data_IF_467239245561
#
_entry.id   IF_467239245561
#
_cell.length_a   1.000
_cell.length_b   1.000
_cell.length_c   1.000
_cell.angle_alpha   90.00
_cell.angle_beta   90.00
_cell.angle_gamma   90.00
#
_symmetry.space_group_name_H-M   'P 1'
#
loop_
_entity.id
_entity.type
_entity.pdbx_description
1 polymer ?
#
# COMPACT_ATOMS: atom_id res chain seq x y z
N UNK A 1 10.43 -20.70 -1.28
CA UNK A 1 10.32 -19.42 -2.91
C UNK A 1 9.06 -18.68 -2.40
N UNK A 2 9.33 -17.74 -1.77
CA UNK A 2 8.32 -16.46 -2.32
C UNK A 2 7.86 -16.16 -3.41
N UNK A 3 6.68 -16.80 -4.23
CA UNK A 3 7.08 -16.15 -5.17
C UNK A 3 6.82 -14.66 -5.39
N UNK A 4 6.69 -13.94 -6.49
CA UNK A 4 6.25 -12.68 -6.98
C UNK A 4 5.23 -12.01 -6.54
N UNK A 5 5.41 -10.55 -5.52
CA UNK A 5 4.46 -10.27 -5.28
C UNK A 5 3.73 -9.77 -6.43
N UNK A 6 2.64 -9.66 -5.94
CA UNK A 6 1.33 -8.89 -7.11
C UNK A 6 0.41 -8.03 -6.06
N UNK A 7 0.67 -6.95 -6.71
CA UNK A 7 -0.39 -5.66 -5.83
C UNK A 7 -1.67 -4.95 -7.11
N UNK A 8 -2.80 -5.60 -6.63
CA UNK A 8 -3.95 -4.91 -7.52
C UNK A 8 -4.96 -3.75 -6.63
N UNK A 9 -5.11 -2.28 -7.11
CA UNK A 9 -6.34 -1.89 -7.18
C UNK A 9 -7.28 -1.44 -7.91
N UNK A 10 -8.58 -2.06 -7.12
CA UNK A 10 -9.68 -1.45 -7.65
C UNK A 10 -10.18 0.14 -7.76
N UNK A 11 -10.50 0.34 -9.04
CA UNK A 11 -11.54 1.14 -9.37
C UNK A 11 -11.51 1.98 -8.41
N UNK A 12 -11.64 3.06 -7.04
CA UNK A 12 -12.69 3.53 -6.28
C UNK A 12 -14.06 3.96 -6.70
N UNK A 13 -15.07 3.52 -5.65
CA UNK A 13 -16.74 3.56 -5.90
C UNK A 13 -17.11 4.36 -4.77
N UNK A 14 -17.76 4.91 -4.55
CA UNK A 14 -18.43 5.24 -3.58
C UNK A 14 -17.67 5.46 -2.23
N UNK A 15 -16.44 6.59 -2.27
CA UNK A 15 -15.33 6.53 -1.47
C UNK A 15 -14.33 5.41 -0.51
N UNK A 16 -14.48 4.11 -1.69
CA UNK A 16 -13.85 3.12 -1.17
C UNK A 16 -13.16 2.22 -2.20
N UNK A 17 -12.01 2.03 -2.11
CA UNK A 17 -10.96 1.23 -2.72
C UNK A 17 -10.52 0.09 -2.27
N UNK A 18 -10.35 -1.50 -3.41
CA UNK A 18 -10.16 -2.48 -3.02
C UNK A 18 -8.69 -2.27 -3.02
N UNK A 19 -7.89 -2.75 -2.42
CA UNK A 19 -6.32 -3.41 -2.55
C UNK A 19 -6.10 -4.49 -1.87
N UNK A 20 -5.32 -5.37 -3.28
CA UNK A 20 -5.24 -7.03 -3.16
C UNK A 20 -3.53 -7.14 -3.64
N UNK A 21 -3.41 -8.33 -2.32
CA UNK A 21 -2.17 -8.60 -2.21
C UNK A 21 -1.90 -10.42 -3.04
N UNK A 22 -0.78 -10.82 -3.45
CA UNK A 22 -0.74 -11.99 -3.86
C UNK A 22 0.49 -12.56 -3.99
N UNK A 23 1.01 -13.34 -3.38
CA UNK A 23 2.45 -13.52 -3.33
C UNK A 23 3.08 -14.73 -4.23
N UNK A 24 1.48 -16.10 -4.94
CA UNK A 24 1.33 -16.99 -5.50
C UNK A 24 1.07 -18.47 -4.20
N UNK A 25 1.64 -17.94 -2.73
CA UNK A 25 0.96 -19.32 -1.84
C UNK A 25 -0.08 -18.51 -0.75
N UNK A 26 0.03 -17.17 -0.34
CA UNK A 26 -1.07 -16.80 -0.07
C UNK A 26 -1.68 -15.05 -0.60
N UNK A 27 -2.67 -15.59 -0.21
CA UNK A 27 -3.68 -14.26 -0.91
C UNK A 27 -4.38 -13.49 -0.10
N UNK A 28 -4.63 -11.42 -0.20
CA UNK A 28 -5.01 -10.84 1.39
C UNK A 28 -5.97 -9.98 0.42
N UNK A 29 -7.11 -9.66 0.42
CA UNK A 29 -7.49 -8.29 -0.08
C UNK A 29 -8.51 -8.03 1.09
N UNK A 30 -8.72 -6.35 0.96
CA UNK A 30 -9.27 -5.31 1.62
C UNK A 30 -9.78 -4.35 0.96
N UNK A 31 -10.62 -3.80 1.52
CA UNK A 31 -11.41 -2.69 1.03
C UNK A 31 -11.33 -1.19 2.09
N UNK A 32 -10.67 -0.19 1.33
CA UNK A 32 -10.36 0.99 2.23
C UNK A 32 -11.63 2.39 2.19
N UNK A 33 -11.68 2.78 3.05
CA UNK A 33 -12.75 4.35 3.05
C UNK A 33 -11.55 5.18 3.22
N UNK A 34 -11.92 5.95 2.22
CA UNK A 34 -11.32 7.30 2.25
C UNK A 34 -11.05 8.21 3.85
N UNK A 35 -11.80 7.68 5.01
CA UNK A 35 -12.32 8.81 5.81
C UNK A 35 -11.96 7.04 6.86
N UNK A 36 -11.37 7.42 8.12
CA UNK A 36 -10.55 8.48 8.55
C UNK A 36 -9.45 8.83 8.06
N UNK A 37 -8.70 7.78 7.03
CA UNK A 37 -7.14 7.99 6.91
C UNK A 37 -7.25 8.88 5.48
N UNK A 38 -7.64 9.88 5.44
CA UNK A 38 -7.66 10.60 4.25
C UNK A 38 -6.11 10.56 3.18
N UNK A 39 -4.89 10.25 3.84
CA UNK A 39 -3.77 10.22 3.66
C UNK A 39 -3.39 8.83 3.54
N UNK A 40 -4.16 8.23 3.31
CA UNK A 40 -3.31 6.85 3.48
C UNK A 40 -3.00 6.32 1.60
N UNK A 41 -3.39 6.65 1.04
CA UNK A 41 -2.79 6.18 -0.70
C UNK A 41 -1.25 7.40 -1.09
N UNK A 42 -1.80 8.84 -0.43
CA UNK A 42 -0.25 9.36 -0.40
C UNK A 42 0.76 9.12 0.16
N UNK A 43 0.49 8.69 2.01
CA UNK A 43 1.26 7.92 2.67
C UNK A 43 1.77 6.64 2.30
N UNK A 44 0.96 5.58 1.48
CA UNK A 44 1.76 4.38 1.03
C UNK A 44 2.66 4.86 -0.03
N UNK A 45 2.43 5.66 -1.18
CA UNK A 45 3.29 6.22 -1.94
C UNK A 45 5.14 6.62 -1.49
N UNK A 46 4.42 7.79 -0.66
CA UNK A 46 5.75 8.39 0.12
C UNK A 46 6.77 7.36 1.24
N UNK A 47 6.11 5.76 2.23
CA UNK A 47 6.74 5.23 2.49
C UNK A 47 7.76 4.54 1.66
N UNK A 48 7.22 4.12 0.49
CA UNK A 48 7.72 3.02 -0.47
C UNK A 48 8.69 3.54 -1.42
N UNK A 49 8.60 5.13 -1.53
CA UNK A 49 9.41 6.26 -1.73
C UNK A 49 10.53 5.93 -0.99
N UNK A 50 10.81 6.32 0.12
CA UNK A 50 11.72 6.34 1.39
C UNK A 50 12.01 4.93 1.43
N UNK A 51 11.42 4.03 1.67
CA UNK A 51 12.04 2.49 1.33
C UNK A 51 12.90 2.41 -0.06
N UNK A 52 13.07 3.21 -0.61
CA UNK A 52 13.65 2.52 -2.28
C UNK A 52 14.94 3.88 -1.86
N UNK A 53 14.42 4.31 -0.79
CA UNK A 53 16.08 5.34 -1.06
C UNK A 53 17.13 4.53 -0.04
N UNK A 54 18.26 4.14 -0.53
CA UNK A 54 19.38 3.13 0.47
C UNK A 54 20.06 4.35 1.37
N UNK A 55 20.13 5.88 0.88
CA UNK A 55 20.19 6.24 2.19
C UNK A 55 19.46 7.36 2.97
N UNK A 56 18.59 6.41 2.76
CA UNK A 56 16.75 6.96 4.25
C UNK A 56 17.45 5.77 5.76
N UNK A 57 17.71 6.72 6.54
CA UNK A 57 17.96 6.17 8.09
C UNK A 57 16.50 5.63 8.64
N UNK A 58 15.35 5.96 7.80
CA UNK A 58 14.38 5.09 8.08
C UNK A 58 13.80 3.72 7.90
N UNK A 59 14.35 2.60 8.10
CA UNK A 59 13.68 1.41 8.03
C UNK A 59 12.56 0.66 8.07
N UNK A 60 11.78 1.51 8.92
CA UNK A 60 10.46 0.65 9.39
C UNK A 60 9.71 1.53 9.48
N UNK A 61 8.28 1.76 8.52
CA UNK A 61 7.08 2.12 8.60
C UNK A 61 5.65 1.42 8.96
N UNK A 62 5.07 2.29 9.50
CA UNK A 62 3.19 1.54 9.45
C UNK A 62 2.28 2.55 9.07
N UNK A 63 1.66 1.95 7.75
CA UNK A 63 0.51 2.41 7.20
C UNK A 63 -0.85 2.11 7.99
N UNK A 64 -1.67 2.98 8.37
CA UNK A 64 -2.81 2.93 8.96
C UNK A 64 -3.75 3.00 7.72
N UNK A 65 -4.31 1.71 7.57
CA UNK A 65 -5.83 1.37 6.82
C UNK A 65 -6.56 0.93 7.41
N UNK A 66 -8.17 1.51 7.07
CA UNK A 66 -9.33 0.78 7.41
C UNK A 66 -10.22 1.00 6.88
N UNK A 67 -11.36 -0.13 6.80
CA UNK A 67 -12.71 -0.78 6.50
C UNK A 67 -13.62 -0.43 6.92
N UNK A 68 -13.71 -0.19 8.23
CA UNK A 68 -15.04 0.19 8.76
C UNK A 68 -15.99 -0.99 9.11
N UNK A 69 -15.97 -1.58 10.76
CA UNK A 69 -14.88 -1.86 11.46
C UNK A 69 -13.82 -2.21 11.42
N UNK A 70 -13.33 -3.07 10.71
CA UNK A 70 -12.57 -3.67 10.99
C UNK A 70 -11.34 -2.15 10.31
N UNK A 71 -10.31 -2.44 10.75
CA UNK A 71 -8.79 -1.93 10.76
C UNK A 71 -7.27 -2.56 10.60
N UNK A 72 -6.56 -2.08 9.67
CA UNK A 72 -5.43 -2.46 9.31
C UNK A 72 -4.31 -2.04 9.67
N UNK A 73 -3.00 -2.85 9.84
CA UNK A 73 -1.97 -2.05 9.94
C UNK A 73 -1.13 -2.40 8.85
N UNK A 74 -0.38 -1.52 7.83
CA UNK A 74 0.38 -2.33 6.78
C UNK A 74 1.81 -1.76 7.82
N UNK A 75 2.74 -2.69 8.41
CA UNK A 75 4.30 -2.78 8.74
C UNK A 75 4.93 -2.78 7.28
N UNK A 76 6.17 -2.05 6.97
CA UNK A 76 7.52 -2.54 6.45
C UNK A 76 8.34 -2.00 6.87
N UNK A 77 9.52 -3.17 6.73
CA UNK A 77 10.51 -3.56 7.66
C UNK A 77 11.81 -3.96 6.27
N UNK A 78 12.70 -2.60 5.95
CA UNK A 78 13.55 -2.71 5.35
C UNK A 78 14.73 -3.36 5.91
N UNK A 79 15.68 -4.34 5.59
CA UNK A 79 16.52 -5.03 6.10
C UNK A 79 17.79 -5.21 5.13
N UNK A 80 18.45 -4.57 5.10
CA UNK A 80 19.28 -3.84 3.87
C UNK A 80 19.07 -3.64 2.47
N UNK A 81 18.82 -4.73 1.55
CA UNK A 81 18.29 -5.27 0.64
C UNK A 81 17.16 -6.03 0.16
N UNK A 82 16.53 -6.39 1.73
CA UNK A 82 15.13 -6.67 1.78
C UNK A 82 14.12 -5.92 2.04
N UNK A 83 13.14 -6.64 1.97
CA UNK A 83 11.72 -5.92 2.78
C UNK A 83 10.31 -6.67 2.77
N UNK A 84 10.63 -6.61 4.16
CA UNK A 84 9.48 -7.90 4.59
C UNK A 84 8.39 -6.08 4.83
N UNK A 85 6.76 -6.86 4.42
CA UNK A 85 5.48 -6.10 4.34
C UNK A 85 4.85 -7.38 5.14
N UNK A 86 4.30 -6.71 6.22
CA UNK A 86 3.56 -7.92 7.08
C UNK A 86 1.83 -7.11 7.14
N UNK A 87 0.71 -7.44 7.48
CA UNK A 87 -0.58 -6.92 7.19
C UNK A 87 -1.32 -7.78 8.40
N UNK A 88 -1.47 -6.70 9.57
CA UNK A 88 -1.67 -6.98 10.85
C UNK A 88 -3.45 -6.11 10.73
N UNK A 89 -4.71 -7.24 10.73
CA UNK A 89 -5.80 -7.16 10.96
C UNK A 89 -6.45 -6.64 12.38
N UNK A 90 -7.12 -5.56 12.67
CA UNK A 90 -7.63 -5.55 13.64
C UNK A 90 -9.28 -5.81 13.68
N UNK A 91 -10.23 -5.92 14.69
CA UNK A 91 -11.26 -6.41 14.83
C UNK A 91 -11.95 -4.57 14.57
N UNK A 92 -11.57 -3.92 15.03
CA UNK A 92 -12.11 -2.47 15.45
C UNK A 92 -10.86 -1.55 15.15
N UNK A 93 -11.05 -0.22 15.24
CA UNK A 93 -10.42 1.28 14.69
C UNK A 93 -9.73 0.74 16.07
N UNK A 94 -10.26 0.78 17.27
CA UNK A 94 -9.24 1.23 18.46
C UNK A 94 -8.01 0.58 18.10
N UNK A 95 -7.98 -0.78 17.49
CA UNK A 95 -5.90 -0.99 17.39
C UNK A 95 -5.46 -1.88 18.25
N UNK A 96 -6.60 -2.63 19.14
CA UNK A 96 -6.32 -3.23 20.50
C UNK A 96 -5.53 -4.28 20.05
N UNK A 97 -3.49 -4.43 20.14
CA UNK A 97 -2.75 -5.19 20.07
C UNK A 97 -2.77 -6.45 20.38
N UNK A 98 -3.46 -6.77 21.18
CA UNK A 98 -3.73 -8.39 21.94
C UNK A 98 -4.82 -8.81 20.85
N UNK A 99 -5.38 -8.29 20.29
CA UNK A 99 -6.36 -8.63 19.45
C UNK A 99 -6.21 -8.36 17.66
N UNK A 100 -5.04 -8.57 17.57
CA UNK A 100 -4.44 -8.44 16.20
C UNK A 100 -4.36 -9.41 15.33
N UNK A 101 -4.33 -9.49 14.91
CA UNK A 101 -4.01 -10.99 14.01
C UNK A 101 -2.96 -10.45 12.21
N UNK A 102 -2.23 -11.32 12.19
CA UNK A 102 -1.31 -11.71 10.85
C UNK A 102 -2.27 -12.40 9.91
N UNK A 103 -2.67 -11.37 8.84
CA UNK A 103 -3.51 -11.89 7.99
C UNK A 103 -2.58 -11.93 6.75
N UNK A 104 -1.56 -10.94 6.22
CA UNK A 104 -0.98 -11.53 5.10
C UNK A 104 0.94 -10.97 5.67
N UNK A 105 2.07 -11.81 5.28
CA UNK A 105 2.94 -11.44 5.54
C UNK A 105 4.51 -11.98 3.96
N UNK A 106 4.80 -10.96 3.52
CA UNK A 106 5.53 -11.17 2.68
C UNK A 106 6.98 -10.52 2.48
N UNK A 107 8.29 -11.60 1.58
CA UNK A 107 9.23 -11.15 2.15
C UNK A 107 9.74 -10.87 0.78
N UNK A 108 10.54 -10.37 0.28
CA UNK A 108 11.07 -9.72 -1.07
C UNK A 108 12.40 -8.95 -1.42
N UNK A 109 12.96 -8.95 -2.72
CA UNK A 109 13.65 -7.70 -2.40
C UNK A 109 13.48 -6.70 -2.80
N UNK A 110 13.87 -5.01 -2.02
CA UNK A 110 13.04 -3.83 -2.01
C UNK A 110 12.94 -3.43 -3.70
N UNK A 111 13.77 -3.38 -4.99
CA UNK A 111 13.34 -3.42 -5.73
C UNK A 111 11.95 -4.21 -6.23
N UNK A 112 12.14 -4.83 -5.93
CA UNK A 112 10.87 -6.16 -6.46
C UNK A 112 9.73 -5.53 -6.26
N UNK A 113 9.43 -5.40 -4.62
CA UNK A 113 8.75 -5.68 -3.74
C UNK A 113 8.01 -4.01 -4.22
N UNK A 114 8.70 -2.59 -3.80
CA UNK A 114 8.49 -1.44 -4.54
C UNK A 114 7.86 -1.88 -6.24
N UNK A 115 8.38 -2.24 -7.00
CA UNK A 115 8.48 -2.85 -8.47
C UNK A 115 6.77 -2.84 -8.60
N UNK A 116 6.43 -3.81 -7.67
CA UNK A 116 4.94 -4.45 -7.99
C UNK A 116 3.82 -3.49 -6.99
N UNK A 117 4.34 -2.75 -6.65
CA UNK A 117 3.23 -1.22 -5.99
C UNK A 117 3.18 -0.62 -7.24
N UNK A 118 4.19 -0.10 -8.32
CA UNK A 118 4.48 0.70 -9.25
C UNK A 118 3.89 0.57 -10.56
N UNK A 119 3.41 -0.69 -10.69
CA UNK A 119 2.88 -1.24 -12.05
C UNK A 119 1.36 -0.99 -11.29
N UNK A 120 0.53 -1.60 -10.18
CA UNK A 120 -0.48 -0.75 -9.99
C UNK A 120 -0.56 0.48 -9.70
N UNK A 121 0.33 1.44 -9.15
CA UNK A 121 -0.22 2.83 -9.64
C UNK A 121 -0.07 3.60 -10.92
N UNK A 122 0.99 2.99 -11.93
CA UNK A 122 0.81 3.55 -13.24
C UNK A 122 -1.05 3.22 -13.67
N UNK A 123 -1.25 1.78 -13.06
CA UNK A 123 -2.72 1.52 -13.62
C UNK A 123 -4.08 2.76 -12.87
N UNK A 124 -3.67 2.47 -12.02
CA UNK A 124 -4.64 3.99 -11.02
C UNK A 124 -4.44 4.94 -11.74
N UNK A 125 -3.49 5.49 -12.01
CA UNK A 125 -3.20 6.94 -12.71
C UNK A 125 -4.06 6.74 -13.62
N UNK A 126 -3.52 6.10 -14.73
CA UNK A 126 -4.10 5.81 -16.02
C UNK A 126 -5.98 5.92 -16.30
N UNK A 127 -6.29 5.00 -15.19
CA UNK A 127 -7.85 4.77 -14.91
C UNK A 127 -7.93 5.93 -14.50
N UNK A 128 -7.74 6.81 -13.88
CA UNK A 128 -8.25 8.25 -12.86
C UNK A 128 -9.22 8.94 -13.77
N UNK A 129 -9.17 8.62 -15.12
CA UNK A 129 -9.99 9.85 -15.86
C UNK A 129 -11.11 8.90 -16.11
N UNK A 130 -11.26 7.90 -16.60
CA UNK A 130 -12.45 7.06 -17.55
C UNK A 130 -13.01 6.54 -15.72
N UNK A 131 -12.63 6.60 -14.57
CA UNK A 131 -12.98 6.18 -13.15
C UNK A 131 -13.78 7.47 -12.28
N UNK A 132 -13.98 8.33 -12.97
CA UNK A 132 -14.50 9.65 -12.33
C UNK A 132 -13.51 9.63 -10.98
N UNK A 133 -11.90 9.40 -10.50
CA UNK A 133 -10.91 9.33 -9.76
C UNK A 133 -11.72 9.82 -8.51
N UNK A 134 -11.62 10.94 -8.70
CA UNK A 134 -11.70 12.13 -7.55
C UNK A 134 -13.09 12.21 -6.79
N UNK A 135 -14.13 11.89 -7.74
CA UNK A 135 -15.52 11.61 -7.61
C UNK A 135 -16.01 10.61 -6.92
N UNK A 136 -15.09 9.75 -7.88
CA UNK A 136 -15.55 8.07 -7.17
C UNK A 136 -14.57 8.31 -4.94
N UNK A 137 -13.16 8.38 -4.96
CA UNK A 137 -12.23 8.01 -4.44
C UNK A 137 -12.77 9.56 -3.25
N UNK A 138 -13.45 10.64 -3.45
CA UNK A 138 -13.76 11.68 -2.80
C UNK A 138 -12.26 12.48 -2.41
N UNK A 139 -11.51 12.41 -3.20
CA UNK A 139 -9.81 13.10 -2.40
C UNK A 139 -9.40 13.18 -4.03
N UNK A 140 -8.94 13.80 -4.53
CA UNK A 140 -7.54 14.30 -5.85
C UNK A 140 -6.75 13.01 -5.74
N UNK A 141 -6.42 12.93 -6.91
CA UNK A 141 -5.13 11.46 -6.84
C UNK A 141 -4.11 12.23 -6.65
N UNK A 142 -2.66 11.91 -5.76
CA UNK A 142 -1.47 12.41 -5.14
C UNK A 142 -0.53 12.55 -6.21
N UNK A 143 -0.79 13.36 -7.00
CA UNK A 143 0.02 13.16 -8.32
C UNK A 143 1.71 13.48 -7.85
N UNK A 144 1.79 14.36 -6.97
CA UNK A 144 3.31 15.03 -6.56
C UNK A 144 3.86 13.88 -6.12
N UNK A 145 2.98 13.15 -5.19
CA UNK A 145 3.47 11.68 -4.66
C UNK A 145 4.42 10.58 -5.46
N UNK A 146 3.03 10.64 -6.13
CA UNK A 146 3.69 9.66 -7.95
C UNK A 146 4.34 9.90 -8.31
N UNK A 147 4.15 11.04 -9.03
CA UNK A 147 5.94 11.53 -9.50
C UNK A 147 7.31 11.60 -9.25
N UNK A 148 7.21 11.94 -7.64
CA UNK A 148 8.23 11.57 -6.68
C UNK A 148 8.63 10.13 -6.59
N UNK A 149 7.48 8.98 -6.65
CA UNK A 149 7.80 7.31 -6.59
C UNK A 149 8.15 6.97 -7.99
N UNK A 150 7.55 7.48 -8.89
CA UNK A 150 8.12 7.20 -10.18
C UNK A 150 9.20 7.59 -10.83
N UNK A 151 10.26 8.76 -10.01
CA UNK A 151 10.99 8.99 -10.50
C UNK A 151 12.27 8.29 -9.42
N UNK A 152 11.83 7.75 -8.47
CA UNK A 152 12.58 6.83 -7.36
C UNK A 152 12.85 5.39 -8.56
N UNK A 153 11.66 5.02 -8.66
CA UNK A 153 12.02 3.31 -9.64
C UNK A 153 12.90 3.78 -10.81
N UNK A 154 12.63 4.87 -11.31
CA UNK A 154 13.45 4.83 -12.78
C UNK A 154 14.62 5.21 -12.18
N UNK A 155 15.45 5.39 -11.00
CA UNK A 155 16.41 5.62 -10.38
C UNK A 155 17.33 4.20 -9.36
N UNK A 156 16.90 3.12 -9.24
CA UNK A 156 17.00 1.80 -9.21
C UNK A 156 17.61 1.36 -10.29
#
# INVERSE_FOLDING_TARGET
>A
MTGKLEVSFNSPQCGWMSIGFDDGISEFHTTTAHAPHELALPDLMRILTSLGDPGSDQNEFVLKWNRDPEAFDFRFVRDADALLLEIYQYPTEDRVAAERELVFAHTGQVPDVIGSFGETFEQLYADRETDEFEFNWRQPFPLKEFEDFKRRLNRG
#
